data_IF_819785272363
#
_entry.id   IF_819785272363
#
_cell.length_a   1.000
_cell.length_b   1.000
_cell.length_c   1.000
_cell.angle_alpha   90.00
_cell.angle_beta   90.00
_cell.angle_gamma   90.00
#
_symmetry.space_group_name_H-M   'P 1'
#
loop_
_entity.id
_entity.type
_entity.pdbx_description
1 polymer ?
#
# COMPACT_ATOMS: atom_id res chain seq x y z
N UNK A 1 9.18 -22.88 -9.36
CA UNK A 1 9.22 -22.17 -8.70
C UNK A 1 10.63 -21.92 -8.74
N UNK A 2 11.84 -22.98 -8.08
CA UNK A 2 13.38 -22.62 -7.92
C UNK A 2 13.69 -22.37 -9.46
N UNK A 3 13.17 -22.69 -10.57
CA UNK A 3 13.67 -22.21 -12.08
C UNK A 3 13.85 -20.46 -12.43
N UNK A 4 12.37 -19.75 -11.38
CA UNK A 4 12.78 -18.01 -11.65
C UNK A 4 13.95 -17.88 -10.10
N UNK A 5 13.41 -18.41 -9.38
CA UNK A 5 14.74 -18.00 -7.75
C UNK A 5 16.55 -17.66 -8.78
N UNK A 6 16.40 -18.74 -10.10
CA UNK A 6 18.13 -19.05 -10.65
C UNK A 6 18.19 -17.60 -11.52
N UNK A 7 16.96 -16.89 -12.04
CA UNK A 7 17.55 -15.17 -12.71
C UNK A 7 17.65 -14.15 -12.06
N UNK A 8 17.90 -14.46 -10.75
CA UNK A 8 18.05 -13.37 -10.02
C UNK A 8 19.43 -13.03 -9.65
N UNK A 9 19.83 -11.91 -9.75
CA UNK A 9 21.43 -11.44 -9.31
C UNK A 9 20.93 -11.44 -7.85
N UNK A 10 21.89 -11.40 -6.91
CA UNK A 10 22.09 -11.32 -5.57
C UNK A 10 21.50 -10.36 -5.15
N UNK A 11 21.02 -9.35 -5.47
CA UNK A 11 20.82 -7.87 -5.13
C UNK A 11 19.14 -7.40 -5.88
N UNK A 12 18.30 -8.70 -5.69
CA UNK A 12 17.26 -8.41 -6.46
C UNK A 12 16.37 -9.39 -5.68
N UNK A 13 15.63 -8.76 -5.07
CA UNK A 13 14.11 -9.11 -4.31
C UNK A 13 12.91 -9.51 -4.49
N UNK A 14 12.04 -10.42 -4.27
CA UNK A 14 10.51 -10.92 -5.60
C UNK A 14 9.53 -10.97 -3.91
N UNK A 15 8.83 -9.94 -4.13
CA UNK A 15 6.75 -9.73 -3.49
C UNK A 15 6.16 -10.24 -4.14
N UNK A 16 5.86 -11.41 -4.08
CA UNK A 16 4.33 -11.95 -4.48
C UNK A 16 3.15 -12.11 -3.55
N UNK A 17 2.36 -11.91 -4.20
CA UNK A 17 0.78 -11.89 -3.59
C UNK A 17 -0.44 -12.21 -4.53
N UNK A 18 -0.59 -13.70 -4.52
CA UNK A 18 -1.55 -14.05 -5.24
C UNK A 18 -0.74 -13.80 -7.03
N UNK A 19 -1.69 -13.40 -7.73
CA UNK A 19 -1.16 -13.05 -8.91
C UNK A 19 -0.19 -11.80 -9.56
N UNK A 20 -0.62 -11.26 -8.56
CA UNK A 20 0.31 -9.54 -8.39
C UNK A 20 1.74 -9.75 -7.77
N UNK A 21 2.71 -9.77 -8.85
CA UNK A 21 4.37 -10.08 -8.72
C UNK A 21 5.39 -8.69 -8.42
N UNK A 22 5.84 -8.17 -7.74
CA UNK A 22 7.09 -7.93 -7.86
C UNK A 22 8.50 -7.60 -7.38
N UNK A 23 9.14 -7.20 -8.11
CA UNK A 23 10.78 -7.02 -8.35
C UNK A 23 11.19 -5.82 -7.35
N UNK A 24 11.98 -6.07 -6.66
CA UNK A 24 12.79 -4.91 -5.70
C UNK A 24 14.44 -5.20 -6.27
N UNK A 25 15.05 -4.29 -6.80
CA UNK A 25 16.79 -4.46 -7.08
C UNK A 25 17.39 -2.79 -7.09
N UNK A 26 18.55 -3.14 -6.44
CA UNK A 26 19.11 -2.21 -5.62
C UNK A 26 20.29 -1.79 -7.01
N UNK A 27 20.51 -2.51 -7.94
CA UNK A 27 21.08 -1.85 -9.51
C UNK A 27 19.78 -1.48 -10.70
N UNK A 28 19.50 -2.87 -11.09
CA UNK A 28 18.94 -2.23 -12.59
C UNK A 28 17.02 -3.08 -11.96
N UNK A 29 16.14 -2.18 -13.07
CA UNK A 29 15.09 -2.77 -13.24
C UNK A 29 15.31 -4.08 -13.72
N UNK A 30 14.45 -5.35 -13.50
CA UNK A 30 14.33 -6.85 -13.35
C UNK A 30 13.29 -6.56 -14.89
N UNK A 31 14.14 -7.06 -16.19
CA UNK A 31 13.52 -7.51 -17.77
C UNK A 31 12.20 -8.02 -17.06
N UNK A 32 10.94 -7.25 -17.72
CA UNK A 32 9.60 -7.85 -17.59
C UNK A 32 9.82 -8.96 -19.02
N UNK A 33 10.41 -8.65 -20.23
CA UNK A 33 10.34 -9.71 -20.92
C UNK A 33 11.05 -11.13 -20.97
N UNK A 34 12.14 -10.95 -19.82
CA UNK A 34 12.67 -12.27 -19.69
C UNK A 34 11.69 -13.19 -18.77
N UNK A 35 10.78 -12.36 -17.56
CA UNK A 35 10.04 -13.30 -17.04
C UNK A 35 8.87 -13.83 -17.79
N UNK A 36 8.71 -12.77 -18.78
CA UNK A 36 7.29 -12.98 -19.58
C UNK A 36 7.77 -14.23 -20.47
N UNK A 37 8.95 -14.56 -20.90
CA UNK A 37 9.35 -15.59 -22.02
C UNK A 37 9.47 -16.98 -20.48
N UNK A 38 9.75 -16.78 -19.61
CA UNK A 38 9.92 -18.12 -18.88
C UNK A 38 8.54 -18.37 -18.45
N UNK A 39 7.67 -17.30 -18.01
CA UNK A 39 5.97 -17.41 -17.68
C UNK A 39 5.46 -18.38 -19.05
N UNK A 40 5.64 -18.00 -20.12
CA UNK A 40 5.56 -18.56 -20.98
C UNK A 40 5.34 -20.29 -21.04
N UNK A 41 6.30 -20.97 -20.12
CA UNK A 41 6.32 -22.06 -19.99
C UNK A 41 5.64 -22.99 -19.17
N UNK A 42 5.03 -21.69 -18.70
CA UNK A 42 3.81 -22.35 -17.61
C UNK A 42 2.28 -22.00 -18.00
N UNK A 43 2.20 -21.40 -19.33
CA UNK A 43 0.91 -20.85 -19.75
C UNK A 43 0.65 -19.97 -19.00
N UNK A 44 1.63 -19.10 -18.72
CA UNK A 44 0.63 -17.65 -17.82
C UNK A 44 1.17 -16.49 -18.82
N UNK A 45 0.79 -15.79 -18.77
CA UNK A 45 0.46 -14.69 -20.00
C UNK A 45 0.94 -13.43 -18.48
N UNK A 46 2.00 -12.39 -18.56
CA UNK A 46 1.78 -11.17 -17.87
C UNK A 46 1.59 -10.08 -18.62
N UNK A 47 0.41 -9.58 -18.04
CA UNK A 47 -0.04 -8.32 -18.58
C UNK A 47 0.91 -6.98 -18.80
N UNK A 48 0.94 -6.28 -20.03
CA UNK A 48 1.94 -5.74 -20.27
C UNK A 48 1.91 -4.21 -19.69
N UNK A 49 0.22 -4.51 -19.75
CA UNK A 49 -0.21 -3.15 -19.45
C UNK A 49 -0.51 -2.39 -18.00
N UNK A 50 -0.19 -3.51 -17.49
CA UNK A 50 -0.28 -3.55 -15.68
C UNK A 50 1.20 -3.36 -15.56
N UNK A 51 1.92 -3.65 -15.63
CA UNK A 51 3.56 -3.55 -15.65
C UNK A 51 4.43 -2.64 -15.67
N UNK A 52 4.67 -2.00 -14.04
CA UNK A 52 5.00 -0.93 -14.06
C UNK A 52 6.19 -0.69 -13.14
N UNK A 53 7.23 0.27 -13.91
CA UNK A 53 8.72 0.43 -13.16
C UNK A 53 8.89 1.36 -12.89
N UNK A 54 8.90 1.85 -11.28
CA UNK A 54 8.92 2.56 -10.23
C UNK A 54 10.62 2.94 -9.73
N UNK A 55 11.06 3.67 -9.97
CA UNK A 55 12.38 4.08 -9.77
C UNK A 55 12.75 4.44 -7.92
N UNK A 56 12.60 4.46 -6.80
CA UNK A 56 13.09 4.77 -5.63
C UNK A 56 14.15 5.44 -5.20
N UNK A 57 13.63 7.05 -5.63
CA UNK A 57 15.04 8.16 -5.60
C UNK A 57 14.44 8.67 -4.03
N UNK A 58 15.30 8.84 -3.86
CA UNK A 58 15.26 9.51 -2.00
C UNK A 58 15.09 11.30 -2.54
N UNK A 59 15.47 11.99 -2.78
CA UNK A 59 15.30 13.43 -3.32
C UNK A 59 14.16 13.61 -4.53
N UNK A 60 13.65 12.59 -4.76
CA UNK A 60 12.20 12.40 -5.72
C UNK A 60 10.90 11.47 -4.79
N UNK A 61 10.07 12.06 -4.31
CA UNK A 61 9.22 11.70 -3.27
C UNK A 61 7.82 10.76 -4.50
N UNK A 62 7.86 10.76 -5.74
CA UNK A 62 7.24 10.38 -6.62
C UNK A 62 6.78 8.44 -6.13
N UNK A 63 7.92 8.22 -5.81
CA UNK A 63 7.24 6.82 -5.46
C UNK A 63 6.71 6.86 -3.91
N UNK A 64 5.90 7.60 -3.45
CA UNK A 64 5.53 7.63 -2.21
C UNK A 64 3.56 7.36 -3.18
N UNK A 65 3.41 7.54 -4.07
CA UNK A 65 2.49 7.98 -5.20
C UNK A 65 2.03 6.21 -5.84
N UNK A 66 3.19 5.55 -5.37
CA UNK A 66 3.09 4.58 -6.07
C UNK A 66 2.28 3.44 -5.21
N UNK A 67 1.34 2.57 -6.06
CA UNK A 67 0.36 1.66 -5.18
C UNK A 67 0.91 0.33 -5.02
N UNK A 68 0.93 -0.59 -4.88
CA UNK A 68 1.43 -2.29 -4.47
C UNK A 68 0.64 -2.83 -3.50
N UNK A 69 -0.18 -3.90 -4.02
CA UNK A 69 -0.57 -4.93 -3.44
C UNK A 69 -2.10 -3.69 -2.15
N UNK A 70 -3.01 -2.86 -3.35
CA UNK A 70 -4.14 -2.07 -2.63
C UNK A 70 -3.87 -0.83 -1.89
N UNK A 71 -1.85 -0.61 -1.04
CA UNK A 71 -1.63 0.46 -0.22
C UNK A 71 -0.76 1.51 -1.52
N UNK A 72 -0.25 2.94 -1.28
CA UNK A 72 0.85 3.07 -1.47
C UNK A 72 2.16 3.31 -0.84
N UNK A 73 3.37 2.94 -1.50
CA UNK A 73 4.52 3.04 -1.45
C UNK A 73 4.92 4.05 0.24
N UNK A 74 4.31 5.01 0.51
CA UNK A 74 4.79 5.99 1.20
C UNK A 74 3.22 6.09 2.30
N UNK A 75 2.65 5.17 2.09
CA UNK A 75 1.55 4.81 3.03
C UNK A 75 1.54 4.89 4.65
N UNK A 76 2.35 4.32 4.76
CA UNK A 76 2.86 4.49 6.52
C UNK A 76 2.90 5.79 6.79
N UNK A 77 3.02 6.74 6.11
CA UNK A 77 3.04 8.53 6.82
C UNK A 77 2.03 8.73 6.56
N UNK A 78 1.30 8.37 5.68
CA UNK A 78 0.32 8.87 5.37
C UNK A 78 -0.85 8.57 6.08
N UNK A 79 -1.16 7.00 6.51
CA UNK A 79 -1.74 6.46 7.42
C UNK A 79 -1.41 6.78 8.82
N UNK A 80 -0.22 7.31 9.59
CA UNK A 80 0.54 7.90 10.60
C UNK A 80 -0.15 8.98 10.57
N UNK A 81 0.00 10.11 9.62
CA UNK A 81 -0.92 11.48 9.52
C UNK A 81 -2.14 11.42 9.85
N UNK A 82 -2.85 10.29 8.94
CA UNK A 82 -4.34 10.55 9.26
C UNK A 82 -4.90 9.42 10.53
N UNK A 83 -4.23 8.49 11.15
CA UNK A 83 -4.43 8.36 12.48
C UNK A 83 -4.68 9.57 13.07
N UNK A 84 -3.10 10.51 13.37
CA UNK A 84 -3.16 12.00 14.05
C UNK A 84 -4.21 12.70 13.89
N UNK A 85 -4.70 12.83 12.33
CA UNK A 85 -5.62 14.23 12.14
C UNK A 85 -6.94 13.48 12.84
N UNK A 86 -7.25 11.97 12.72
CA UNK A 86 -8.56 11.46 13.21
C UNK A 86 -8.55 11.42 14.62
N UNK A 87 -7.65 11.43 15.23
CA UNK A 87 -7.36 11.37 16.74
C UNK A 87 -7.64 13.02 17.59
N UNK A 88 -6.89 14.12 16.69
CA UNK A 88 -7.27 15.48 16.51
C UNK A 88 -8.72 15.90 16.57
N UNK A 89 -9.35 15.51 15.74
CA UNK A 89 -10.73 15.38 15.43
C UNK A 89 -11.99 15.11 16.29
N UNK A 90 -11.35 13.27 16.64
CA UNK A 90 -11.81 12.89 18.01
C UNK A 90 -11.40 13.73 19.31
N UNK A 91 -10.00 14.23 19.26
CA UNK A 91 -10.59 15.36 20.58
C UNK A 91 -11.71 16.33 20.64
N UNK A 92 -11.62 17.02 19.59
CA UNK A 92 -12.34 18.21 19.77
C UNK A 92 -13.77 18.09 20.04
N UNK A 93 -14.61 16.62 19.39
CA UNK A 93 -15.29 16.07 20.24
C UNK A 93 -15.28 15.03 21.68
N UNK A 94 -14.45 15.51 22.29
CA UNK A 94 -13.84 14.72 23.44
C UNK A 94 -15.01 14.87 24.57
N UNK A 95 -15.23 15.86 24.56
CA UNK A 95 -16.60 16.55 25.80
C UNK A 95 -17.69 15.56 25.25
N UNK A 96 -18.06 15.37 23.89
CA UNK A 96 -18.75 14.91 23.66
C UNK A 96 -19.73 13.17 23.67
N UNK A 97 -17.85 12.95 22.94
CA UNK A 97 -17.81 11.26 23.12
C UNK A 97 -17.00 10.38 24.06
N UNK A 98 -15.84 10.82 24.53
CA UNK A 98 -14.89 10.56 25.48
C UNK A 98 -15.37 10.63 27.06
N UNK A 99 -15.96 11.91 27.28
CA UNK A 99 -16.12 12.31 28.71
C UNK A 99 -17.65 11.62 29.09
N UNK A 100 -17.52 10.51 30.45
CA UNK A 100 -18.91 10.38 30.12
C UNK A 100 -19.84 10.76 31.44
N UNK A 101 -19.58 12.34 31.35
CA UNK A 101 -19.85 13.08 32.58
C UNK A 101 -20.67 13.66 32.61
N UNK A 102 -20.62 14.60 30.96
CA UNK A 102 -21.03 15.83 30.59
C UNK A 102 -21.82 15.48 29.66
N UNK A 103 -22.42 14.98 28.93
CA UNK A 103 -23.50 14.58 27.92
C UNK A 103 -24.23 13.26 28.16
N UNK A 104 -25.66 13.31 28.49
CA UNK A 104 -26.11 12.39 29.08
C UNK A 104 -26.04 11.12 27.26
N UNK A 105 -26.29 9.57 27.49
CA UNK A 105 -25.94 8.68 26.75
C UNK A 105 -27.30 9.03 25.51
N UNK A 106 -28.56 9.50 25.51
CA UNK A 106 -29.66 9.72 24.94
C UNK A 106 -29.18 10.84 24.08
N UNK A 107 -28.92 11.80 24.48
CA UNK A 107 -28.02 13.13 23.80
C UNK A 107 -27.09 12.50 22.65
N UNK A 108 -26.12 11.22 22.89
CA UNK A 108 -25.19 11.10 22.36
C UNK A 108 -26.02 10.17 20.81
N UNK A 109 -27.01 9.59 21.01
CA UNK A 109 -27.49 8.57 20.40
C UNK A 109 -28.29 9.67 19.21
N UNK A 110 -29.05 10.56 19.65
CA UNK A 110 -29.56 11.14 18.83
C UNK A 110 -28.87 12.16 17.77
N UNK A 111 -27.73 12.36 18.45
CA UNK A 111 -26.44 13.07 17.66
C UNK A 111 -25.80 12.39 16.34
N UNK A 112 -26.02 11.19 17.20
CA UNK A 112 -25.56 10.10 15.81
C UNK A 112 -26.29 9.51 14.50
N UNK A 113 -27.61 9.70 15.18
CA UNK A 113 -29.22 9.56 14.09
C UNK A 113 -29.17 10.71 13.50
N UNK A 114 -28.68 11.74 13.52
CA UNK A 114 -29.18 12.97 13.07
C UNK A 114 -28.18 13.37 11.46
N UNK A 115 -26.73 12.45 11.60
CA UNK A 115 -25.66 12.51 10.65
C UNK A 115 -25.91 11.28 10.02
N UNK A 116 -26.90 10.75 9.64
CA UNK A 116 -27.19 9.20 8.90
C UNK A 116 -27.92 9.28 7.98
#
# INVERSE_FOLDING_TARGET
MRKIETLYSQNTLESAYADDVGFVSTTDFVNAETIKKELADFRLNANTNKTEYTLLQKDREDWKKVKKVGSYLGDTEDIERRKQLSKFDLQKLSIIWITNDKVKQVTRLNLYRTNS
#
